data_IF_712246786086
#
_entry.id   IF_712246786086
#
_cell.length_a   1.000
_cell.length_b   1.000
_cell.length_c   1.000
_cell.angle_alpha   90.00
_cell.angle_beta   90.00
_cell.angle_gamma   90.00
#
_symmetry.space_group_name_H-M   'P 1'
#
loop_
_entity.id
_entity.type
_entity.pdbx_description
1 polymer ?
#
# COMPACT_ATOMS: atom_id res chain seq x y z
N UNK A 1 0.86 -1.16 34.24
CA UNK A 1 0.54 -1.68 32.43
C UNK A 1 -0.17 -1.73 31.54
N UNK A 2 -1.80 -1.80 31.93
CA UNK A 2 -2.69 -1.25 31.27
C UNK A 2 -2.63 0.14 30.66
N UNK A 3 -2.27 0.67 31.92
CA UNK A 3 -2.44 2.47 31.24
C UNK A 3 -1.55 2.70 29.97
N UNK A 4 -0.11 2.54 29.82
CA UNK A 4 0.17 2.24 28.52
C UNK A 4 0.07 2.17 27.32
N UNK A 5 -0.55 0.94 27.51
CA UNK A 5 -1.20 -0.21 26.45
C UNK A 5 -2.25 1.07 25.78
N UNK A 6 -3.50 1.31 26.67
CA UNK A 6 -4.39 2.21 26.42
C UNK A 6 -4.50 3.64 26.13
N UNK A 7 -3.12 4.44 26.77
CA UNK A 7 -2.44 5.61 26.07
C UNK A 7 -1.94 5.55 24.86
N UNK A 8 -1.08 4.27 24.04
CA UNK A 8 -0.38 4.25 23.41
C UNK A 8 -1.74 3.92 22.16
N UNK A 9 -2.57 3.35 22.47
CA UNK A 9 -3.83 3.00 21.30
C UNK A 9 -4.74 4.31 21.19
N UNK A 10 -5.23 5.38 22.33
CA UNK A 10 -5.73 5.88 22.37
C UNK A 10 -5.18 7.20 21.83
N UNK A 11 -3.91 7.72 21.42
CA UNK A 11 -2.94 8.74 20.85
C UNK A 11 -2.50 8.44 19.72
N UNK A 12 -2.73 7.02 19.53
CA UNK A 12 -2.37 6.88 17.86
C UNK A 12 -3.43 6.77 17.03
N UNK A 13 -4.84 6.45 17.62
CA UNK A 13 -5.93 6.41 16.78
C UNK A 13 -6.59 7.48 16.42
N UNK A 14 -6.55 8.70 17.82
CA UNK A 14 -6.31 9.95 17.22
C UNK A 14 -5.80 10.74 16.22
N UNK A 15 -4.45 10.32 16.64
CA UNK A 15 -3.49 10.68 15.30
C UNK A 15 -3.89 10.12 14.34
N UNK A 16 -4.51 9.16 13.70
CA UNK A 16 -4.89 8.47 12.63
C UNK A 16 -6.31 9.32 12.35
N UNK A 17 -7.30 9.54 12.98
CA UNK A 17 -8.45 10.06 13.27
C UNK A 17 -8.43 11.70 12.68
N UNK A 18 -7.05 12.85 13.54
CA UNK A 18 -6.68 13.53 12.63
C UNK A 18 -6.18 13.81 11.42
N UNK A 19 -5.93 12.74 10.96
CA UNK A 19 -5.43 12.90 9.46
C UNK A 19 -6.05 12.48 8.34
N UNK A 20 -7.09 11.23 9.02
CA UNK A 20 -8.39 11.33 8.16
C UNK A 20 -9.50 12.53 8.18
N UNK A 21 -9.45 13.22 9.18
CA UNK A 21 -10.27 14.51 9.09
C UNK A 21 -9.18 15.64 8.23
N UNK A 22 -8.09 15.53 7.90
CA UNK A 22 -7.09 16.33 7.66
C UNK A 22 -7.78 15.96 5.92
N UNK A 23 -7.54 15.05 5.40
CA UNK A 23 -7.24 14.40 3.97
C UNK A 23 -8.77 14.71 3.65
N UNK A 24 -10.43 15.24 4.52
CA UNK A 24 -11.48 15.43 4.11
C UNK A 24 -11.43 16.99 4.40
N UNK A 25 -11.32 17.64 4.96
CA UNK A 25 -11.10 18.95 5.39
C UNK A 25 -10.15 20.31 4.43
N UNK A 26 -9.19 19.42 4.04
CA UNK A 26 -8.08 20.40 3.81
C UNK A 26 -7.04 20.24 4.87
N UNK A 27 -5.61 20.47 4.33
CA UNK A 27 -4.40 20.68 5.52
C UNK A 27 -4.61 21.73 5.78
N UNK A 28 -4.50 21.85 7.69
CA UNK A 28 -3.74 22.85 8.37
C UNK A 28 -2.54 22.22 9.15
N UNK A 29 -2.16 23.84 9.03
CA UNK A 29 -0.61 23.36 10.12
C UNK A 29 -1.07 23.14 11.42
N UNK A 30 -1.79 24.07 11.72
CA UNK A 30 -2.63 23.56 13.26
C UNK A 30 -2.82 21.94 13.96
N UNK A 31 -3.68 21.49 12.99
CA UNK A 31 -4.09 20.07 12.54
C UNK A 31 -2.82 19.08 12.38
N UNK A 32 -2.02 18.85 11.97
CA UNK A 32 -0.74 18.84 11.19
C UNK A 32 0.19 18.71 12.88
N UNK A 33 0.52 19.71 13.26
CA UNK A 33 1.04 19.74 14.56
C UNK A 33 0.84 18.61 15.53
N UNK A 34 -0.74 18.78 15.82
CA UNK A 34 -1.42 18.81 16.70
C UNK A 34 -1.53 16.88 16.32
N UNK A 35 -1.63 16.16 15.15
CA UNK A 35 -1.59 15.08 14.95
C UNK A 35 -0.08 14.47 15.46
N UNK A 36 0.66 15.29 15.22
CA UNK A 36 2.21 15.20 15.07
C UNK A 36 2.68 14.64 16.78
N UNK A 37 1.82 15.96 17.52
CA UNK A 37 2.17 15.53 18.81
C UNK A 37 1.31 14.73 19.70
N UNK A 38 -0.12 14.07 19.44
CA UNK A 38 -0.62 12.63 19.52
C UNK A 38 -0.06 11.34 19.02
N UNK A 39 0.96 11.59 17.60
CA UNK A 39 1.78 10.42 17.55
C UNK A 39 3.02 10.34 18.44
N UNK A 40 3.36 11.14 18.60
CA UNK A 40 4.42 11.48 19.57
C UNK A 40 3.97 11.18 20.81
N UNK A 41 3.44 11.43 21.73
CA UNK A 41 3.09 10.66 23.26
C UNK A 41 2.50 9.66 22.57
N UNK A 42 2.06 8.58 21.59
CA UNK A 42 1.80 7.26 21.60
C UNK A 42 3.05 6.88 21.72
N UNK A 43 4.41 6.72 20.76
CA UNK A 43 5.59 6.44 20.81
C UNK A 43 5.96 6.45 22.37
N UNK A 44 6.29 7.48 22.96
CA UNK A 44 6.63 7.75 24.43
C UNK A 44 6.54 6.24 25.13
N UNK A 45 5.20 5.44 24.81
CA UNK A 45 4.86 4.19 25.51
C UNK A 45 5.56 3.05 24.64
N UNK A 46 5.86 3.47 23.62
CA UNK A 46 6.58 1.62 23.08
C UNK A 46 7.43 1.03 23.40
N UNK A 47 8.72 1.73 23.80
CA UNK A 47 9.60 0.75 24.72
C UNK A 47 8.86 -0.11 25.83
N UNK A 48 8.01 0.40 26.68
CA UNK A 48 7.46 0.19 27.45
C UNK A 48 6.15 -1.60 26.91
N UNK A 49 5.66 -1.53 26.36
CA UNK A 49 4.81 -2.25 25.34
C UNK A 49 6.25 -3.16 24.43
N UNK A 50 7.21 -3.18 24.46
CA UNK A 50 7.82 -4.09 24.20
C UNK A 50 8.32 -4.81 24.73
N UNK A 51 8.92 -4.00 26.09
CA UNK A 51 9.49 -5.21 27.06
C UNK A 51 8.72 -5.69 28.27
N UNK A 52 6.89 -5.45 28.12
CA UNK A 52 6.52 -6.40 28.53
C UNK A 52 5.70 -7.26 28.04
N UNK A 53 5.16 -8.24 28.84
CA UNK A 53 4.46 -9.62 28.48
C UNK A 53 3.83 -9.79 27.50
N UNK A 54 3.81 -9.72 26.06
CA UNK A 54 3.06 -9.72 25.28
C UNK A 54 1.60 -10.26 25.25
N UNK A 55 0.53 -9.02 25.42
CA UNK A 55 -1.07 -9.21 25.22
C UNK A 55 -1.58 -8.93 24.12
N UNK A 56 -2.97 -9.58 24.36
CA UNK A 56 -3.58 -9.37 22.61
C UNK A 56 -3.83 -7.65 22.97
N UNK A 57 -3.72 -6.84 23.86
CA UNK A 57 -3.85 -5.65 24.13
C UNK A 57 -3.15 -4.95 23.72
N UNK A 58 -1.38 -5.53 23.78
CA UNK A 58 0.39 -4.29 23.34
C UNK A 58 0.46 -5.22 21.80
N UNK A 59 -0.96 -6.33 21.67
CA UNK A 59 -0.59 -6.51 19.73
C UNK A 59 -0.99 -5.37 19.08
N UNK A 60 -2.51 -4.88 19.70
CA UNK A 60 -3.70 -3.86 18.98
C UNK A 60 -2.62 -2.19 19.18
N UNK A 61 -2.31 -2.42 20.09
CA UNK A 61 -1.33 -1.42 20.48
C UNK A 61 -0.34 -0.86 19.14
N UNK A 62 0.81 -2.04 19.01
CA UNK A 62 1.61 -1.93 18.09
C UNK A 62 0.82 -1.76 16.54
N UNK A 63 -0.18 -2.64 16.66
CA UNK A 63 -0.53 -2.46 15.09
C UNK A 63 -1.49 -1.34 15.11
N UNK A 64 -1.76 -0.22 15.61
CA UNK A 64 -2.32 1.11 15.92
C UNK A 64 -1.18 2.32 15.76
N UNK A 65 -0.20 1.61 16.41
CA UNK A 65 0.91 2.72 15.95
C UNK A 65 1.48 2.57 14.64
N UNK A 66 1.49 1.32 14.57
CA UNK A 66 2.53 0.73 12.83
C UNK A 66 0.79 1.50 11.77
N UNK A 67 -0.01 1.73 11.82
CA UNK A 67 -1.18 2.14 11.10
C UNK A 67 -0.59 3.67 10.78
N UNK A 68 -0.21 4.42 12.10
CA UNK A 68 -0.27 5.73 12.58
C UNK A 68 1.18 6.05 12.10
N UNK A 69 2.27 5.11 11.91
CA UNK A 69 3.10 5.33 11.49
C UNK A 69 3.51 5.55 9.77
N UNK A 70 3.05 4.37 9.58
CA UNK A 70 3.07 4.24 7.90
C UNK A 70 2.44 5.31 7.30
N UNK A 71 1.51 6.04 7.41
CA UNK A 71 0.37 7.44 7.52
C UNK A 71 1.28 8.51 7.79
N UNK A 72 2.21 8.33 8.55
CA UNK A 72 2.78 10.11 8.77
C UNK A 72 4.13 9.87 9.19
N UNK A 73 4.84 8.75 9.70
CA UNK A 73 6.44 8.84 9.78
C UNK A 73 7.21 7.61 9.57
N UNK A 74 7.34 7.44 8.31
CA UNK A 74 7.52 5.82 7.86
C UNK A 74 8.78 5.84 8.01
N UNK A 75 9.97 6.41 8.40
CA UNK A 75 11.19 6.34 9.14
C UNK A 75 10.87 5.02 10.66
N UNK A 76 9.58 5.16 11.31
CA UNK A 76 9.54 4.41 12.13
C UNK A 76 8.63 2.89 12.00
N UNK A 77 8.36 2.72 10.84
CA UNK A 77 7.69 1.72 10.30
C UNK A 77 8.57 0.11 10.40
N UNK A 78 9.44 0.26 9.92
CA UNK A 78 10.43 -0.71 10.04
C UNK A 78 10.47 -1.49 10.99
N UNK A 79 11.10 -0.37 12.60
CA UNK A 79 10.94 -1.07 13.90
C UNK A 79 9.76 -1.53 14.48
N UNK A 80 8.37 -0.46 14.21
CA UNK A 80 7.24 -0.79 14.34
C UNK A 80 6.49 -2.12 14.57
N UNK A 81 7.25 -2.76 12.97
CA UNK A 81 6.34 -3.95 12.02
C UNK A 81 6.87 -4.65 12.93
N UNK A 82 8.71 -4.60 13.01
CA UNK A 82 9.72 -5.71 13.58
C UNK A 82 9.17 -5.97 15.20
N UNK A 83 8.69 -4.87 16.01
CA UNK A 83 7.90 -4.96 17.11
C UNK A 83 7.03 -5.70 17.02
N UNK A 84 5.53 -5.63 16.09
CA UNK A 84 4.44 -6.11 16.06
C UNK A 84 4.47 -7.40 15.60
N UNK A 85 5.21 -8.25 14.59
CA UNK A 85 5.59 -9.10 14.15
C UNK A 85 6.03 -10.46 15.33
N UNK A 86 6.95 -9.65 16.08
CA UNK A 86 7.33 -10.19 17.82
C UNK A 86 6.19 -10.55 18.44
N UNK A 87 5.84 -9.67 18.74
CA UNK A 87 4.29 -9.76 19.41
C UNK A 87 3.52 -10.66 19.49
N UNK A 88 3.03 -10.75 17.88
CA UNK A 88 2.30 -11.88 17.06
C UNK A 88 2.87 -12.95 17.01
N UNK A 89 3.99 -13.32 17.15
CA UNK A 89 4.98 -14.91 17.12
C UNK A 89 4.58 -15.24 18.58
N UNK A 90 4.78 -14.34 20.17
CA UNK A 90 4.51 -14.94 21.09
C UNK A 90 3.40 -14.55 21.53
N UNK A 91 2.59 -14.53 20.92
CA UNK A 91 1.14 -14.80 21.29
C UNK A 91 0.69 -15.74 20.10
N UNK A 92 1.76 -16.69 19.45
CA UNK A 92 1.24 -17.52 18.42
C UNK A 92 0.06 -16.96 17.61
N UNK A 93 0.05 -15.70 17.02
CA UNK A 93 -1.55 -15.48 16.49
C UNK A 93 -1.68 -16.21 15.09
N UNK A 94 -0.96 -17.06 14.61
CA UNK A 94 -0.89 -17.75 13.35
C UNK A 94 -1.57 -18.88 13.96
N UNK A 95 -2.13 -19.42 15.21
CA UNK A 95 -2.76 -20.28 15.34
C UNK A 95 -4.10 -20.18 15.88
N UNK A 96 -5.09 -20.27 15.71
CA UNK A 96 -6.89 -20.44 15.69
C UNK A 96 -6.69 -20.99 17.43
N UNK A 97 -6.25 -21.79 17.33
CA UNK A 97 -6.98 -22.75 19.48
C UNK A 97 -6.21 -21.59 19.89
N UNK A 98 -4.65 -21.02 19.46
CA UNK A 98 -4.26 -19.91 20.47
C UNK A 98 -5.02 -19.00 20.85
N UNK A 99 -5.36 -17.90 19.59
CA UNK A 99 -6.53 -17.05 19.46
C UNK A 99 -7.43 -17.33 20.50
N UNK A 100 -8.32 -18.60 20.11
CA UNK A 100 -8.99 -18.56 21.53
C UNK A 100 -8.54 -18.79 22.66
N UNK A 101 -7.15 -19.16 22.84
CA UNK A 101 -6.41 -19.21 24.41
C UNK A 101 -6.21 -17.95 25.13
N UNK A 102 -5.93 -16.70 24.03
CA UNK A 102 -5.65 -15.76 24.79
C UNK A 102 -6.91 -14.66 24.33
N UNK A 103 -7.73 -14.99 24.16
CA UNK A 103 -9.29 -14.08 23.97
C UNK A 103 -10.33 -14.86 24.77
N UNK A 104 -11.02 -14.16 26.17
CA UNK A 104 -12.35 -14.80 26.42
C UNK A 104 -13.41 -14.74 25.86
N UNK A 105 -13.77 -13.70 24.93
CA UNK A 105 -15.27 -14.25 23.99
C UNK A 105 -14.98 -14.41 22.79
N UNK A 106 -15.78 -14.73 21.85
CA UNK A 106 -15.31 -14.93 20.32
C UNK A 106 -15.53 -13.72 19.68
N UNK A 107 -15.56 -12.60 20.46
CA UNK A 107 -15.80 -11.56 19.54
C UNK A 107 -14.33 -10.91 19.55
N UNK A 108 -13.68 -11.22 20.71
CA UNK A 108 -11.91 -10.70 21.27
C UNK A 108 -11.20 -11.66 19.70
N UNK A 109 -11.79 -12.77 19.57
CA UNK A 109 -10.86 -13.53 18.55
C UNK A 109 -10.70 -12.97 17.74
N UNK A 110 -12.20 -12.83 16.74
CA UNK A 110 -12.29 -12.09 15.06
C UNK A 110 -11.74 -10.73 15.60
N UNK A 111 -11.98 -9.98 16.51
CA UNK A 111 -11.30 -9.07 16.36
C UNK A 111 -9.72 -8.65 16.62
N UNK A 112 -8.79 -10.29 16.68
CA UNK A 112 -7.68 -10.11 16.78
C UNK A 112 -6.86 -10.80 16.08
N UNK A 113 -7.89 -11.43 14.75
CA UNK A 113 -7.63 -12.40 13.93
C UNK A 113 -7.63 -11.14 12.61
N UNK A 114 -8.41 -10.15 12.62
CA UNK A 114 -8.11 -9.02 11.99
C UNK A 114 -7.24 -8.25 12.10
N UNK A 115 -7.10 -8.04 13.07
CA UNK A 115 -5.55 -6.96 13.44
C UNK A 115 -4.40 -7.95 13.15
N UNK A 116 -4.19 -8.78 13.07
CA UNK A 116 -3.45 -10.17 12.68
C UNK A 116 -3.07 -10.41 11.01
N UNK A 117 -4.16 -10.01 10.88
CA UNK A 117 -4.32 -9.76 8.74
C UNK A 117 -3.98 -8.44 8.91
N UNK A 118 -4.20 -7.91 8.77
CA UNK A 118 -3.89 -6.16 8.65
C UNK A 118 -2.33 -6.28 9.21
N UNK A 119 -1.97 -7.00 10.15
CA UNK A 119 -0.59 -6.95 10.32
C UNK A 119 0.23 -7.54 8.78
N UNK A 120 -0.31 -8.80 8.42
CA UNK A 120 -0.11 -9.79 6.73
C UNK A 120 -0.27 -8.94 6.25
N UNK A 121 -1.64 -7.69 5.92
CA UNK A 121 -0.96 -7.23 4.17
C UNK A 121 0.03 -6.14 4.66
N UNK A 122 0.57 -5.48 5.78
CA UNK A 122 1.75 -4.15 5.78
C UNK A 122 2.94 -5.44 5.71
N UNK A 123 3.20 -6.59 6.44
CA UNK A 123 4.11 -6.80 6.06
C UNK A 123 4.62 -7.36 4.87
N UNK A 124 4.16 -7.96 4.18
CA UNK A 124 4.27 -8.68 3.01
C UNK A 124 4.61 -7.56 2.38
N UNK A 125 4.28 -6.99 1.45
CA UNK A 125 4.70 -5.64 0.70
C UNK A 125 5.74 -4.70 1.31
N UNK A 126 6.09 -4.58 2.72
CA UNK A 126 7.23 -3.88 3.17
C UNK A 126 7.97 -4.78 2.95
N UNK A 127 8.36 -6.06 3.32
CA UNK A 127 9.64 -6.87 3.26
C UNK A 127 9.62 -6.99 1.85
N UNK A 128 8.91 -7.53 0.72
CA UNK A 128 8.95 -7.53 -0.16
C UNK A 128 10.06 -6.14 -0.93
N UNK A 129 9.33 -5.10 -0.78
CA UNK A 129 9.91 -3.65 -1.48
C UNK A 129 11.10 -3.45 -0.73
N UNK A 130 11.51 -3.97 0.87
CA UNK A 130 13.21 -4.14 1.40
C UNK A 130 13.72 -5.37 1.05
N UNK A 131 13.65 -5.90 0.27
CA UNK A 131 14.04 -7.37 -0.25
C UNK A 131 14.56 -8.15 0.82
N UNK A 132 13.88 -8.42 1.67
CA UNK A 132 13.72 -9.04 2.94
C UNK A 132 12.94 -10.17 2.70
N UNK A 133 12.94 -10.81 3.75
CA UNK A 133 12.16 -12.40 3.80
C UNK A 133 10.84 -11.82 4.38
N UNK A 134 9.82 -12.84 4.75
CA UNK A 134 8.93 -12.87 5.12
C UNK A 134 8.97 -13.16 6.87
N UNK A 135 8.44 -12.24 7.81
CA UNK A 135 8.27 -13.03 9.03
C UNK A 135 7.67 -14.14 9.28
N UNK A 136 6.05 -13.74 8.87
CA UNK A 136 5.13 -14.58 8.81
C UNK A 136 4.89 -15.39 7.75
N UNK A 137 5.58 -16.53 8.41
CA UNK A 137 5.68 -17.50 7.25
C UNK A 137 4.00 -17.84 7.01
N UNK A 138 3.57 -18.38 5.32
CA UNK A 138 1.88 -18.73 5.20
C UNK A 138 1.63 -20.12 5.73
N UNK A 139 2.79 -20.98 5.90
CA UNK A 139 2.74 -22.44 6.05
C UNK A 139 2.41 -22.74 7.60
N UNK A 140 2.25 -21.63 8.34
CA UNK A 140 2.36 -21.57 9.80
C UNK A 140 0.60 -21.03 10.23
N UNK A 141 -0.21 -20.90 9.22
CA UNK A 141 -1.23 -19.85 9.38
C UNK A 141 -2.36 -21.01 9.04
N UNK A 142 -3.06 -21.20 10.41
CA UNK A 142 -4.23 -22.21 10.14
C UNK A 142 -5.73 -21.69 10.57
N UNK A 143 -5.90 -20.26 9.86
CA UNK A 143 -7.47 -19.59 9.98
C UNK A 143 -7.23 -18.85 8.91
N UNK A 144 -8.37 -18.12 8.55
CA UNK A 144 -9.11 -17.31 7.14
C UNK A 144 -8.97 -15.78 7.84
N UNK A 145 -8.63 -15.25 7.03
CA UNK A 145 -8.88 -13.44 7.07
C UNK A 145 -10.33 -13.03 7.35
N UNK A 146 -11.32 -13.74 6.41
CA UNK A 146 -12.54 -13.47 6.90
C UNK A 146 -13.47 -14.16 6.92
N UNK A 147 -14.27 -14.53 8.40
CA UNK A 147 -15.25 -15.50 8.59
C UNK A 147 -16.56 -15.65 7.26
N UNK A 148 -16.40 -17.04 6.81
CA UNK A 148 -17.53 -16.82 5.64
C UNK A 148 -18.73 -16.64 6.15
N UNK A 149 -19.66 -15.11 5.70
CA UNK A 149 -20.63 -14.73 5.98
C UNK A 149 -21.27 -13.35 5.65
N UNK A 150 -22.42 -13.02 6.44
CA UNK A 150 -23.03 -11.77 5.74
C UNK A 150 -21.68 -10.53 5.41
N UNK A 151 -20.84 -10.16 6.68
CA UNK A 151 -19.74 -9.44 6.50
C UNK A 151 -18.93 -9.30 5.52
N UNK A 152 -18.09 -10.77 4.72
CA UNK A 152 -17.88 -10.79 3.37
C UNK A 152 -18.40 -9.88 2.13
N UNK A 153 -19.86 -9.48 2.53
CA UNK A 153 -20.44 -8.80 1.65
C UNK A 153 -20.06 -7.58 1.56
N UNK A 154 -19.71 -6.48 2.37
CA UNK A 154 -19.38 -5.51 2.79
C UNK A 154 -17.81 -5.01 1.74
N UNK A 155 -18.43 -3.95 1.34
CA UNK A 155 -17.54 -3.07 0.32
C UNK A 155 -15.70 -3.10 0.99
N UNK A 156 -15.87 -3.01 2.58
CA UNK A 156 -14.75 -2.98 3.34
C UNK A 156 -14.02 -3.96 3.53
N UNK A 157 -14.72 -5.14 3.41
CA UNK A 157 -13.98 -6.46 3.48
C UNK A 157 -13.64 -6.95 2.23
N UNK A 158 -14.33 -6.62 1.20
CA UNK A 158 -14.19 -6.56 -0.42
C UNK A 158 -12.60 -5.99 -1.19
N UNK A 159 -12.76 -4.99 -0.48
CA UNK A 159 -11.32 -3.90 -0.26
C UNK A 159 -9.96 -4.58 0.15
N UNK A 160 -10.56 -4.97 1.65
CA UNK A 160 -9.40 -5.67 2.48
C UNK A 160 -8.93 -7.23 1.87
N UNK A 161 -9.88 -7.81 0.85
CA UNK A 161 -9.68 -9.20 0.68
C UNK A 161 -8.67 -8.89 -0.69
N UNK A 162 -9.15 -8.15 -1.60
CA UNK A 162 -7.96 -7.32 -2.33
C UNK A 162 -6.43 -7.49 -1.93
N UNK A 163 -6.40 -6.40 -0.22
CA UNK A 163 -5.13 -6.26 -0.19
C UNK A 163 -4.16 -7.21 0.48
N UNK A 164 -5.13 -8.19 0.84
CA UNK A 164 -4.62 -9.56 1.63
C UNK A 164 -4.03 -10.59 0.21
N UNK A 165 -4.84 -10.34 -0.92
CA UNK A 165 -4.44 -11.42 -2.27
C UNK A 165 -2.90 -10.72 -2.53
N UNK A 166 -3.43 -9.25 -3.06
CA UNK A 166 -1.97 -8.77 -3.15
C UNK A 166 -1.13 -9.34 -1.82
N UNK A 167 -1.03 -9.42 -0.83
CA UNK A 167 -0.24 -9.32 -0.06
C UNK A 167 0.76 -11.28 0.04
N UNK A 168 -0.51 -11.53 -0.43
CA UNK A 168 -0.18 -13.37 -0.88
C UNK A 168 0.97 -13.45 -1.99
N UNK A 169 0.26 -12.49 -3.29
CA UNK A 169 1.57 -12.63 -4.37
C UNK A 169 2.92 -12.10 -3.88
N UNK A 170 2.98 -11.03 -2.84
CA UNK A 170 4.12 -10.32 -2.35
C UNK A 170 4.82 -11.58 -1.72
N UNK A 171 4.44 -12.59 -0.50
CA UNK A 171 4.86 -13.85 0.16
C UNK A 171 5.45 -14.40 -1.16
N UNK A 172 4.99 -15.09 -2.25
CA UNK A 172 5.54 -16.26 -3.16
C UNK A 172 5.92 -15.40 -3.74
N UNK A 173 5.92 -14.09 -3.99
CA UNK A 173 7.14 -13.23 -5.36
C UNK A 173 8.46 -13.57 -4.01
N UNK A 174 8.40 -12.85 -2.67
CA UNK A 174 9.65 -12.85 -1.70
C UNK A 174 10.20 -14.42 -1.58
N UNK A 175 9.20 -15.11 -1.29
CA UNK A 175 9.89 -16.99 -1.12
C UNK A 175 10.57 -17.43 -1.92
N UNK A 176 10.13 -17.23 -3.79
CA UNK A 176 11.04 -17.51 -4.65
C UNK A 176 12.39 -16.77 -5.06
N UNK A 177 11.90 -15.51 -4.96
CA UNK A 177 13.57 -14.69 -4.60
C UNK A 177 14.43 -14.85 -3.70
N UNK A 178 14.03 -15.38 -2.38
CA UNK A 178 14.81 -16.15 -1.25
C UNK A 178 15.72 -17.51 -1.42
N UNK A 179 14.77 -18.22 -2.25
CA UNK A 179 15.38 -19.30 -2.62
C UNK A 179 16.48 -19.53 -3.22
N UNK A 180 17.61 -20.27 -2.48
CA UNK A 180 19.20 -20.46 -2.67
C UNK A 180 19.43 -20.77 -4.63
N UNK A 181 18.20 -21.86 -5.06
CA UNK A 181 18.04 -22.47 -6.33
C UNK A 181 17.92 -20.87 -7.17
N UNK A 182 16.98 -20.33 -6.70
CA UNK A 182 16.91 -18.86 -7.85
C UNK A 182 18.73 -18.52 -7.94
N UNK A 183 19.27 -17.96 -7.16
CA UNK A 183 20.77 -17.26 -7.25
C UNK A 183 21.63 -18.72 -8.23
N UNK A 184 21.33 -20.20 -8.32
CA UNK A 184 21.96 -21.15 -8.45
C UNK A 184 21.70 -21.63 -10.55
N UNK A 185 20.43 -21.41 -10.62
CA UNK A 185 19.36 -22.26 -11.46
C UNK A 185 19.33 -21.46 -12.87
N UNK A 186 19.00 -21.95 -14.19
CA UNK A 186 19.30 -21.59 -15.47
C UNK A 186 18.25 -20.52 -15.74
N UNK A 187 18.51 -20.08 -16.52
CA UNK A 187 17.64 -18.94 -17.50
C UNK A 187 16.22 -19.50 -17.85
N UNK A 188 15.81 -20.90 -18.16
CA UNK A 188 14.87 -21.20 -18.34
C UNK A 188 13.42 -21.56 -16.68
N UNK A 189 14.83 -21.47 -15.86
CA UNK A 189 13.47 -21.72 -14.88
C UNK A 189 12.90 -20.25 -14.65
N UNK A 190 13.70 -19.45 -15.07
CA UNK A 190 13.38 -17.93 -14.40
C UNK A 190 12.08 -17.30 -15.55
N UNK A 191 11.82 -18.11 -16.87
CA UNK A 191 11.12 -17.42 -18.01
C UNK A 191 9.57 -18.06 -17.66
N UNK A 192 9.54 -19.31 -17.29
CA UNK A 192 8.27 -19.95 -16.78
C UNK A 192 7.42 -19.54 -15.84
N UNK A 193 8.24 -19.28 -14.73
CA UNK A 193 8.05 -18.41 -13.72
C UNK A 193 7.48 -17.60 -13.73
N UNK A 194 7.96 -15.96 -14.98
CA UNK A 194 7.80 -14.95 -14.83
C UNK A 194 6.06 -14.82 -15.18
N UNK A 195 6.16 -16.01 -16.38
CA UNK A 195 4.75 -15.55 -17.53
C UNK A 195 3.56 -16.24 -16.06
N UNK A 196 4.10 -16.84 -15.46
CA UNK A 196 3.07 -17.24 -14.29
C UNK A 196 2.48 -16.26 -13.32
N UNK A 197 3.94 -15.52 -12.74
CA UNK A 197 3.94 -14.59 -12.24
C UNK A 197 2.91 -13.04 -12.77
N UNK A 198 3.12 -12.93 -13.96
CA UNK A 198 2.56 -12.00 -14.68
C UNK A 198 0.69 -12.31 -15.00
N UNK A 199 0.56 -13.67 -15.36
CA UNK A 199 -0.68 -13.75 -15.29
C UNK A 199 -1.78 -13.88 -14.01
N UNK A 200 -0.85 -14.28 -12.68
CA UNK A 200 -1.48 -14.24 -11.82
C UNK A 200 -1.66 -12.79 -11.62
N UNK A 201 -0.93 -11.82 -11.85
CA UNK A 201 -0.94 -10.18 -11.67
C UNK A 201 -1.84 -9.93 -12.23
N UNK A 202 -2.25 -10.76 -13.46
CA UNK A 202 -2.80 -10.07 -14.25
C UNK A 202 -4.53 -10.21 -14.07
N UNK A 203 -4.58 -11.62 -13.63
CA UNK A 203 -5.71 -11.88 -12.55
C UNK A 203 -6.45 -10.82 -11.64
N UNK A 204 -5.87 -10.47 -10.58
CA UNK A 204 -5.85 -9.63 -9.83
C UNK A 204 -5.81 -8.33 -10.00
N UNK A 205 -5.50 -7.88 -11.39
CA UNK A 205 -5.84 -6.24 -12.15
C UNK A 205 -7.60 -6.21 -11.64
N UNK A 206 -8.40 -6.99 -12.18
CA UNK A 206 -9.59 -7.06 -12.57
C UNK A 206 -10.64 -6.88 -11.35
N UNK A 207 -10.42 -7.44 -10.11
CA UNK A 207 -10.38 -7.38 -8.77
C UNK A 207 -9.86 -5.99 -8.47
N UNK A 208 -8.60 -5.80 -8.50
CA UNK A 208 -8.08 -4.28 -7.84
C UNK A 208 -8.70 -3.15 -8.52
N UNK A 209 -8.74 -2.90 -9.89
CA UNK A 209 -9.37 -1.71 -10.27
C UNK A 209 -11.16 -2.11 -9.99
N UNK A 210 -11.70 -3.14 -10.22
CA UNK A 210 -13.21 -3.29 -9.65
C UNK A 210 -13.39 -2.90 -8.41
N UNK A 211 -12.49 -3.39 -7.32
CA UNK A 211 -12.98 -3.18 -5.76
C UNK A 211 -12.64 -1.49 -5.42
N UNK A 212 -12.52 -0.64 -6.29
CA UNK A 212 -12.22 0.86 -6.43
C UNK A 212 -13.24 0.97 -6.38
N UNK A 213 -14.56 0.88 -7.83
CA UNK A 213 -15.45 1.28 -8.07
C UNK A 213 -16.25 1.27 -7.56
N UNK A 214 -16.40 0.00 -6.48
CA UNK A 214 -17.44 -0.46 -5.39
C UNK A 214 -17.27 0.01 -3.98
N UNK A 215 -16.16 1.28 -4.12
CA UNK A 215 -15.81 1.74 -2.67
C UNK A 215 -16.75 2.61 -2.18
N UNK A 216 -17.83 2.36 -1.54
CA UNK A 216 -18.82 3.41 -1.25
C UNK A 216 -19.97 3.95 -1.96
N UNK A 217 -21.19 3.50 -1.99
CA UNK A 217 -22.54 4.46 -1.75
C UNK A 217 -22.79 5.16 -0.80
N UNK A 218 -22.82 6.54 -0.85
CA UNK A 218 -22.83 7.43 0.40
C UNK A 218 -23.46 6.68 1.39
N UNK A 219 -22.81 6.74 2.51
CA UNK A 219 -22.99 6.01 3.94
C UNK A 219 -24.02 7.71 4.74
N UNK A 220 -25.16 7.19 4.44
CA UNK A 220 -26.69 8.15 4.74
C UNK A 220 -26.06 7.76 6.34
N UNK A 221 -25.54 8.85 6.72
CA UNK A 221 -25.13 9.20 8.35
C UNK A 221 -26.95 9.89 8.43
N UNK A 222 -27.62 9.27 9.60
CA UNK A 222 -29.08 9.36 10.11
C UNK A 222 -28.83 10.73 10.23
N UNK A 223 -29.76 11.92 9.89
CA UNK A 223 -29.78 13.15 9.25
C UNK A 223 -29.95 14.10 10.75
N UNK A 224 -30.82 12.92 11.91
CA UNK A 224 -30.92 13.47 13.21
C UNK A 224 -29.67 13.67 13.99
N UNK A 225 -28.64 13.51 13.66
CA UNK A 225 -26.85 13.59 14.47
C UNK A 225 -26.22 14.43 13.58
N UNK A 226 -26.75 14.51 12.10
CA UNK A 226 -25.81 15.79 12.21
C UNK A 226 -26.24 17.41 12.09
N UNK A 227 -25.51 18.24 12.42
CA UNK A 227 -25.31 19.75 12.65
C UNK A 227 -26.58 20.38 11.49
N UNK A 228 -27.27 20.98 11.49
CA UNK A 228 -28.03 21.37 9.79
C UNK A 228 -26.63 22.40 8.99
N UNK A 229 -26.11 22.30 9.27
CA UNK A 229 -24.71 23.11 8.64
C UNK A 229 -23.43 22.25 8.09
N UNK A 230 -23.73 20.71 7.63
CA UNK A 230 -22.82 20.04 7.35
C UNK A 230 -22.71 20.22 6.42
N UNK A 231 -21.86 20.40 5.09
CA UNK A 231 -21.64 20.45 4.00
C UNK A 231 -21.92 18.78 3.52
N UNK A 232 -22.89 18.70 2.41
CA UNK A 232 -22.90 17.75 1.71
C UNK A 232 -21.83 17.06 1.13
N UNK A 233 -21.48 15.75 2.11
CA UNK A 233 -20.21 14.84 1.78
C UNK A 233 -20.04 14.57 -0.24
N UNK A 234 -19.04 14.88 -0.70
CA UNK A 234 -18.89 14.26 -2.26
C UNK A 234 -18.45 12.74 -1.84
N UNK A 235 -18.83 12.12 -2.91
CA UNK A 235 -18.56 10.65 -2.68
C UNK A 235 -17.17 10.32 -2.67
N UNK A 236 -16.97 9.42 -1.47
CA UNK A 236 -15.56 8.79 -0.88
C UNK A 236 -14.49 8.55 -2.61
N UNK A 237 -13.74 9.51 -2.77
CA UNK A 237 -12.40 9.10 -3.10
C UNK A 237 -12.44 7.56 -3.42
N UNK A 238 -12.57 6.82 -3.86
CA UNK A 238 -12.16 5.31 -3.94
C UNK A 238 -11.00 5.20 -3.66
N UNK A 239 -10.66 3.95 -2.99
CA UNK A 239 -8.87 3.61 -2.24
C UNK A 239 -8.21 2.88 -3.46
N UNK A 240 -6.93 3.77 -3.87
CA UNK A 240 -6.19 3.77 -4.20
C UNK A 240 -5.28 3.11 -4.02
N UNK A 241 -4.79 2.48 -3.18
CA UNK A 241 -3.89 1.90 -2.17
C UNK A 241 -3.11 0.81 -2.80
N UNK A 242 -4.79 0.04 -2.93
CA UNK A 242 -4.45 -1.41 -3.83
C UNK A 242 -4.00 -1.39 -5.61
N UNK A 243 -4.51 -0.04 -5.98
CA UNK A 243 -3.80 0.05 -7.55
C UNK A 243 -1.94 0.09 -7.69
N UNK A 244 -1.83 1.02 -6.86
CA UNK A 244 -0.80 1.84 -6.34
C UNK A 244 0.67 0.02 -5.33
N UNK A 245 -0.11 -0.47 -4.69
CA UNK A 245 0.10 -2.17 -4.77
C UNK A 245 0.40 -2.89 -6.06
N UNK A 246 -0.65 -2.80 -6.21
CA UNK A 246 -0.41 -3.97 -7.62
C UNK A 246 0.65 -3.13 -8.64
N UNK A 247 0.70 -2.12 -8.82
CA UNK A 247 1.84 -1.49 -9.95
C UNK A 247 3.46 -2.06 -9.52
N UNK A 248 3.38 -1.68 -8.28
CA UNK A 248 4.54 -1.56 -7.27
C UNK A 248 5.25 -3.03 -7.33
N UNK A 249 3.99 -4.34 -7.32
CA UNK A 249 4.14 -5.84 -7.71
C UNK A 249 4.98 -6.05 -8.98
N UNK A 250 3.91 -5.31 -10.08
CA UNK A 250 3.89 -5.46 -11.44
C UNK A 250 5.66 -4.96 -12.01
N UNK A 251 6.06 -3.69 -11.14
CA UNK A 251 7.57 -3.21 -11.26
C UNK A 251 8.43 -4.08 -10.57
N UNK A 252 8.29 -4.82 -9.68
CA UNK A 252 8.91 -5.88 -8.60
C UNK A 252 9.28 -7.06 -9.38
N UNK A 253 8.70 -7.36 -9.75
CA UNK A 253 8.28 -8.89 -11.23
C UNK A 253 9.08 -8.53 -12.09
N UNK A 254 9.17 -7.53 -13.27
CA UNK A 254 9.74 -7.11 -14.04
C UNK A 254 11.11 -6.44 -13.84
N UNK A 255 11.34 -5.73 -13.19
CA UNK A 255 12.68 -5.10 -12.82
C UNK A 255 13.73 -6.37 -12.59
N UNK A 256 13.29 -7.34 -11.92
CA UNK A 256 14.16 -8.67 -11.49
C UNK A 256 14.37 -9.08 -12.95
N UNK A 257 13.02 -9.96 -13.02
CA UNK A 257 13.59 -10.18 -14.85
C UNK A 257 14.09 -9.98 -15.64
N UNK A 258 14.30 -8.50 -15.85
CA UNK A 258 14.72 -7.77 -16.72
C UNK A 258 16.92 -7.46 -16.18
N UNK A 259 16.82 -7.60 -15.40
CA UNK A 259 18.28 -7.81 -14.96
C UNK A 259 18.86 -9.40 -14.83
N UNK A 260 18.03 -10.13 -15.26
CA UNK A 260 18.42 -11.61 -15.57
C UNK A 260 18.37 -11.35 -17.64
N UNK A 261 19.61 -12.24 -17.83
CA UNK A 261 20.07 -12.33 -19.51
C UNK A 261 18.51 -13.31 -20.25
N UNK A 262 17.57 -12.55 -19.92
CA UNK A 262 16.28 -13.41 -20.90
C UNK A 262 16.45 -12.50 -22.68
N UNK A 263 16.29 -13.41 -23.12
CA UNK A 263 15.68 -13.55 -24.54
C UNK A 263 14.45 -12.61 -24.94
N UNK A 264 15.04 -11.44 -26.72
CA UNK A 264 14.43 -10.41 -27.04
C UNK A 264 12.87 -10.68 -26.52
N UNK A 265 11.96 -11.51 -26.97
CA UNK A 265 11.19 -11.82 -27.26
C UNK A 265 10.12 -11.94 -26.37
N UNK A 266 11.30 -12.13 -24.53
CA UNK A 266 10.17 -12.53 -23.45
C UNK A 266 10.77 -10.57 -23.04
N UNK A 267 11.75 -10.04 -23.32
CA UNK A 267 11.51 -8.38 -22.79
C UNK A 267 10.56 -7.67 -23.74
N UNK A 268 10.11 -7.62 -24.58
CA UNK A 268 9.11 -6.85 -25.37
C UNK A 268 7.89 -7.25 -24.42
N UNK A 269 7.50 -8.52 -24.25
CA UNK A 269 6.18 -8.93 -22.83
C UNK A 269 6.03 -8.16 -21.43
N UNK A 270 7.75 -8.15 -21.46
CA UNK A 270 7.48 -7.25 -19.97
C UNK A 270 7.23 -6.17 -20.10
N UNK A 271 7.83 -5.76 -21.13
CA UNK A 271 8.02 -4.27 -21.21
C UNK A 271 6.31 -3.87 -21.45
N UNK A 272 6.03 -4.27 -22.46
CA UNK A 272 4.43 -4.27 -22.82
C UNK A 272 3.33 -4.39 -21.69
N UNK A 273 3.63 -5.16 -20.78
CA UNK A 273 2.99 -5.52 -18.98
C UNK A 273 3.21 -4.52 -18.10
N UNK A 274 4.31 -3.71 -18.46
CA UNK A 274 4.79 -2.76 -17.71
C UNK A 274 4.42 -1.03 -17.73
N UNK A 275 4.21 -1.21 -19.38
CA UNK A 275 3.53 -0.03 -19.91
C UNK A 275 1.61 -0.30 -19.98
N UNK A 276 0.88 -0.91 -20.11
CA UNK A 276 0.19 -1.30 -19.64
C UNK A 276 -0.29 -1.17 -18.15
N UNK A 277 0.05 -1.49 -17.47
CA UNK A 277 0.00 -1.35 -15.89
C UNK A 277 0.44 0.25 -15.53
N UNK A 278 1.42 0.91 -16.38
CA UNK A 278 1.80 2.56 -16.00
C UNK A 278 0.75 3.01 -16.30
N UNK A 279 -0.12 3.13 -17.63
CA UNK A 279 -0.62 3.63 -18.34
C UNK A 279 -1.94 3.44 -17.16
N UNK A 280 -2.48 2.48 -16.82
CA UNK A 280 -3.69 2.57 -15.88
C UNK A 280 -2.96 3.32 -14.53
N UNK A 281 -2.16 3.28 -13.94
CA UNK A 281 -1.70 4.15 -12.86
C UNK A 281 -2.01 5.53 -13.62
N UNK A 282 -1.09 6.53 -14.64
CA UNK A 282 -2.15 7.52 -15.36
C UNK A 282 -3.51 8.19 -15.17
N UNK A 283 -4.36 7.10 -15.91
CA UNK A 283 -5.82 6.83 -15.94
C UNK A 283 -6.45 7.61 -14.17
N UNK A 284 -5.41 6.18 -13.44
CA UNK A 284 -6.30 6.47 -11.91
C UNK A 284 -5.79 8.06 -11.36
N UNK A 285 -4.28 8.70 -11.29
CA UNK A 285 -4.58 10.47 -11.15
C UNK A 285 -5.20 11.45 -11.73
N UNK A 286 -6.05 11.15 -13.24
CA UNK A 286 -7.16 11.97 -13.44
C UNK A 286 -8.43 12.23 -12.52
N UNK A 287 -8.41 11.01 -11.74
CA UNK A 287 -9.18 10.84 -10.77
C UNK A 287 -9.07 11.17 -9.17
N UNK A 288 -7.26 11.30 -8.86
CA UNK A 288 -7.03 12.21 -7.84
C UNK A 288 -6.83 13.31 -7.66
N UNK A 289 -7.34 14.14 -6.30
CA UNK A 289 -6.83 15.51 -6.60
C UNK A 289 -5.18 15.70 -5.94
N UNK A 290 -5.03 16.57 -6.29
CA UNK A 290 -3.50 16.40 -6.37
C UNK A 290 -3.26 17.26 -5.18
N UNK A 291 -4.31 17.82 -4.53
CA UNK A 291 -3.68 18.94 -3.33
C UNK A 291 -4.03 17.84 -1.58
N UNK A 292 -4.63 16.56 -2.39
CA UNK A 292 -4.70 15.35 -0.67
C UNK A 292 -3.30 14.78 -1.42
N UNK A 293 -2.71 14.66 -2.61
CA UNK A 293 -1.67 13.68 -3.20
C UNK A 293 -0.20 13.86 -2.72
N UNK A 294 -0.19 15.23 -2.67
CA UNK A 294 1.20 15.90 -2.02
C UNK A 294 1.99 15.14 -0.34
N UNK A 295 0.38 14.43 0.22
CA UNK A 295 1.33 13.88 1.47
C UNK A 295 1.69 12.71 1.51
N UNK A 296 0.80 11.60 0.35
CA UNK A 296 1.28 10.53 0.14
C UNK A 296 2.78 10.11 -0.74
N UNK A 297 3.79 10.25 -0.40
CA UNK A 297 5.26 9.78 -0.68
C UNK A 297 5.00 8.68 -1.80
N UNK A 298 4.57 7.47 -1.31
CA UNK A 298 3.92 6.21 -2.37
C UNK A 298 3.37 6.74 -3.78
N UNK A 299 2.39 7.64 -3.59
CA UNK A 299 1.30 8.22 -4.45
C UNK A 299 2.65 8.94 -5.52
N UNK A 300 3.27 9.70 -4.68
CA UNK A 300 4.04 10.67 -5.79
C UNK A 300 5.15 9.42 -6.25
N UNK A 301 5.77 8.64 -5.80
CA UNK A 301 6.90 7.89 -6.36
C UNK A 301 6.25 6.90 -7.32
N UNK A 302 5.45 6.40 -6.96
CA UNK A 302 4.33 5.70 -8.26
C UNK A 302 3.86 6.20 -9.37
N UNK A 303 3.50 7.78 -9.19
CA UNK A 303 3.39 8.52 -10.70
C UNK A 303 4.41 9.11 -11.53
N UNK A 304 5.10 9.70 -10.36
CA UNK A 304 6.89 9.49 -11.25
C UNK A 304 7.05 8.43 -12.01
N UNK A 305 7.13 7.47 -11.28
CA UNK A 305 7.95 6.08 -12.03
C UNK A 305 6.97 5.81 -13.09
N UNK A 306 5.74 5.88 -13.31
CA UNK A 306 4.82 5.65 -14.05
C UNK A 306 4.85 6.27 -15.54
N UNK A 307 4.70 7.92 -14.99
CA UNK A 307 4.97 8.85 -16.18
C UNK A 307 5.85 8.62 -16.90
N UNK A 308 7.48 8.30 -16.48
CA UNK A 308 8.82 8.39 -16.85
C UNK A 308 8.75 7.02 -18.00
N UNK A 309 8.25 5.50 -17.34
CA UNK A 309 7.61 4.76 -17.69
C UNK A 309 6.83 5.02 -19.18
N UNK A 310 5.78 5.40 -19.21
CA UNK A 310 5.03 5.76 -20.47
C UNK A 310 5.39 6.56 -21.40
N UNK A 311 6.26 7.98 -20.84
CA UNK A 311 7.25 8.47 -21.66
C UNK A 311 8.02 8.12 -22.75
N UNK A 312 9.16 6.76 -22.05
CA UNK A 312 10.31 6.17 -22.66
C UNK A 312 9.35 5.46 -23.58
N UNK A 313 8.50 4.60 -23.39
CA UNK A 313 7.74 3.51 -24.40
C UNK A 313 6.57 3.90 -25.29
N UNK A 314 6.55 5.32 -25.17
CA UNK A 314 4.91 6.02 -25.48
C UNK A 314 5.07 5.72 -27.43
N UNK A 315 6.47 5.50 -28.17
CA UNK A 315 6.74 4.89 -29.62
C UNK A 315 6.00 3.62 -29.72
N UNK A 316 5.80 2.66 -29.02
CA UNK A 316 5.57 0.76 -28.84
C UNK A 316 3.98 1.51 -28.69
N UNK A 317 3.16 2.28 -28.15
CA UNK A 317 1.99 2.22 -27.48
C UNK A 317 0.43 2.49 -29.11
N UNK A 318 -0.12 1.50 -29.06
CA UNK A 318 -1.03 1.71 -29.92
C UNK A 318 -2.39 2.91 -29.60
N UNK A 319 -2.34 3.35 -28.94
CA UNK A 319 -2.99 4.37 -28.62
C UNK A 319 -2.52 6.01 -28.55
N UNK A 320 -1.59 6.37 -28.77
CA UNK A 320 -0.41 7.55 -28.63
C UNK A 320 -1.66 8.93 -28.19
N UNK A 321 -2.42 9.48 -29.16
CA UNK A 321 -3.04 9.82 -28.81
C UNK A 321 -3.61 10.43 -27.35
N UNK A 322 -4.64 9.10 -26.81
CA UNK A 322 -5.12 9.10 -25.96
C UNK A 322 -3.87 8.97 -24.74
N UNK A 323 -2.54 8.33 -24.66
CA UNK A 323 -1.74 8.26 -23.83
C UNK A 323 -0.93 9.68 -23.65
N UNK A 324 -0.55 10.46 -24.62
CA UNK A 324 -0.19 11.79 -24.66
C UNK A 324 -1.39 12.20 -23.65
N UNK A 325 -2.89 12.25 -23.97
CA UNK A 325 -3.76 13.35 -23.12
C UNK A 325 -3.54 12.61 -21.82
N UNK A 326 -2.78 11.62 -20.94
CA UNK A 326 -2.91 11.04 -19.64
C UNK A 326 -1.41 11.89 -19.18
N UNK A 327 -0.13 11.95 -19.87
CA UNK A 327 0.70 12.30 -19.85
C UNK A 327 0.47 13.92 -19.30
N UNK A 328 0.00 14.30 -20.63
CA UNK A 328 -1.02 16.10 -19.91
C UNK A 328 -1.42 16.02 -18.90
N UNK A 329 -2.14 15.73 -18.45
CA UNK A 329 -3.45 15.59 -17.23
C UNK A 329 -1.69 15.31 -16.42
N UNK A 330 -1.37 14.40 -16.22
CA UNK A 330 -0.25 13.87 -15.01
C UNK A 330 0.32 15.16 -14.72
N UNK A 331 0.98 16.05 -16.09
CA UNK A 331 2.11 16.81 -15.71
C UNK A 331 1.17 17.96 -15.12
N UNK A 332 -0.06 18.38 -15.54
CA UNK A 332 -1.08 18.89 -14.80
C UNK A 332 -1.31 18.00 -13.07
N UNK A 333 -1.55 17.32 -12.89
CA UNK A 333 -1.26 16.79 -11.75
C UNK A 333 0.00 17.42 -10.77
N UNK A 334 0.85 16.91 -11.28
CA UNK A 334 2.21 17.70 -10.65
C UNK A 334 2.68 18.57 -10.23
N UNK A 335 2.26 19.86 -11.92
CA UNK A 335 1.96 21.06 -11.34
C UNK A 335 0.97 21.66 -9.92
N UNK A 336 0.17 21.21 -9.91
CA UNK A 336 -0.47 21.76 -8.84
C UNK A 336 -0.75 20.98 -7.89
N UNK A 337 0.45 19.91 -7.25
CA UNK A 337 1.04 19.59 -6.54
C UNK A 337 2.24 20.63 -5.41
N UNK A 338 2.91 21.00 -6.73
CA UNK A 338 3.55 21.86 -6.43
C UNK A 338 3.30 23.39 -5.97
N UNK A 339 2.38 23.73 -6.49
CA UNK A 339 1.41 24.77 -5.63
C UNK A 339 1.04 24.73 -4.50
N UNK A 340 0.83 23.45 -3.55
CA UNK A 340 0.13 22.89 -2.62
C UNK A 340 1.04 22.79 -1.77
N UNK A 341 2.00 21.56 -1.80
CA UNK A 341 3.08 21.48 -1.06
C UNK A 341 4.50 21.73 -1.21
N UNK A 342 4.98 22.87 -1.10
CA UNK A 342 6.58 22.63 -1.89
C UNK A 342 7.15 21.43 -1.71
N UNK A 343 7.39 20.80 -2.55
CA UNK A 343 7.78 19.29 -2.34
C UNK A 343 9.19 19.22 -2.11
N UNK A 344 9.66 19.39 -0.62
CA UNK A 344 11.09 18.33 -0.50
C UNK A 344 12.04 18.66 -1.74
N UNK A 345 12.63 19.29 -1.92
CA UNK A 345 13.34 19.21 -3.36
C UNK A 345 13.68 18.28 -4.22
N UNK A 346 13.12 18.68 -4.61
CA UNK A 346 12.93 18.12 -6.30
C UNK A 346 14.21 18.37 -7.41
N UNK A 347 15.39 18.48 -6.57
CA UNK A 347 16.53 18.70 -7.67
C UNK A 347 17.32 16.78 -8.30
N UNK A 348 15.82 16.12 -8.31
CA UNK A 348 16.29 15.07 -9.05
C UNK A 348 15.65 14.95 -10.09
N UNK A 349 14.30 16.08 -10.02
CA UNK A 349 13.35 15.82 -11.28
C UNK A 349 13.73 16.91 -12.68
N UNK A 350 14.56 17.36 -12.54
CA UNK A 350 15.32 18.30 -13.55
C UNK A 350 15.50 17.52 -14.26
N UNK A 351 16.81 16.38 -13.51
CA UNK A 351 17.65 15.28 -14.31
C UNK A 351 16.82 14.27 -15.02
N UNK A 352 15.59 14.09 -14.76
CA UNK A 352 14.63 13.34 -14.87
C UNK A 352 13.89 13.93 -16.22
N UNK A 353 13.68 15.36 -16.37
CA UNK A 353 12.77 15.79 -17.00
C UNK A 353 13.74 16.22 -18.65
N UNK A 354 15.51 16.34 -18.06
CA UNK A 354 16.31 16.83 -19.16
C UNK A 354 16.39 15.83 -20.02
N UNK A 355 16.64 14.18 -19.14
CA UNK A 355 16.95 13.22 -19.87
C UNK A 355 15.44 12.05 -20.55
N UNK A 356 14.49 13.01 -20.36
CA UNK A 356 13.39 12.52 -21.26
C UNK A 356 13.26 13.61 -22.16
N UNK A 357 13.49 14.98 -22.46
CA UNK A 357 13.71 15.84 -23.18
C UNK A 357 14.91 15.58 -24.00
N UNK A 358 15.86 14.97 -23.68
CA UNK A 358 17.27 14.71 -24.55
C UNK A 358 16.85 12.96 -25.40
N UNK A 359 16.01 12.03 -24.82
CA UNK A 359 15.61 11.18 -25.66
C UNK A 359 14.87 11.31 -26.42
N UNK A 360 13.86 12.33 -26.32
CA UNK A 360 12.64 12.96 -27.30
C UNK A 360 13.59 13.61 -28.47
N UNK A 361 14.10 14.63 -28.18
CA UNK A 361 15.52 14.80 -29.26
C UNK A 361 16.58 14.11 -29.92
N UNK A 362 16.45 12.60 -29.35
CA UNK A 362 17.05 12.02 -30.21
C UNK A 362 16.53 11.08 -31.06
N UNK A 363 15.25 11.06 -30.71
CA UNK A 363 14.21 10.29 -31.77
C UNK A 363 13.81 11.30 -33.46
N UNK A 364 14.37 12.56 -33.05
CA UNK A 364 13.76 13.46 -34.04
C UNK A 364 15.06 13.60 -35.11
N UNK A 365 15.91 12.49 -35.45
CA UNK A 365 16.68 12.58 -36.18
C UNK A 365 16.91 11.58 -37.58
#
# INVERSE_FOLDING_TARGET
MSDHVNSSIVYAALSIGCLISMRRSGTSQETESHMRCLYSNAMVHVEKLHMCPSTALSFKALITLLVASALWKPADADWLLGAAVSCAQSLRLNNLACLKTVCQRNEEVESLKHAFWLLYTIEKPYRLRNGQASALSDAYIDHEPISSGIEARKPSMQAFGVHYRLAQCCARIAGEFDCQKALSQSTIFTSENLDNWLEQLQRLRVDVFTARHQSAPAMTLDPRIASPNSPCMPPSEGDISASLLYFELVLCVSGRFSASSLGDSSSDKIEQKVLESAIDILKLLVEVDPTKAGTDQNLVRIAVSSFCLVATFISRANERTTIFRYLVSTLGFFARMTITAPLMTLGKFSSVVDSVQNVLKNDSC
#
